data_IF_989115117854
#
_entry.id   IF_989115117854
#
_cell.length_a   1.000
_cell.length_b   1.000
_cell.length_c   1.000
_cell.angle_alpha   90.00
_cell.angle_beta   90.00
_cell.angle_gamma   90.00
#
_symmetry.space_group_name_H-M   'P 1'
#
loop_
_entity.id
_entity.type
_entity.pdbx_description
1 polymer ?
#
# COMPACT_ATOMS: atom_id res chain seq x y z
N UNK A 1 4.77 -8.59 -0.65
CA UNK A 1 5.74 -7.95 0.18
C UNK A 1 5.55 -6.43 -0.21
N UNK A 2 5.26 -5.42 0.68
CA UNK A 2 4.81 -4.25 0.07
C UNK A 2 6.19 -3.14 0.64
N UNK A 3 6.65 -2.72 -0.50
CA UNK A 3 7.98 -2.02 -1.03
C UNK A 3 7.54 -0.49 -0.70
N UNK A 4 7.40 -0.06 0.13
CA UNK A 4 7.06 1.17 0.49
C UNK A 4 8.61 1.88 -0.73
N UNK A 5 9.12 2.82 -0.97
CA UNK A 5 9.96 3.75 -0.53
C UNK A 5 9.43 4.59 0.39
N UNK A 6 10.23 3.91 1.71
CA UNK A 6 10.08 4.67 2.95
C UNK A 6 10.61 5.69 2.10
N UNK A 7 10.55 6.89 1.89
CA UNK A 7 11.14 7.81 2.09
C UNK A 7 11.44 7.99 4.11
N UNK A 8 12.64 6.82 4.41
CA UNK A 8 13.74 7.09 5.05
C UNK A 8 14.14 8.07 5.14
N UNK A 9 13.78 9.21 4.79
CA UNK A 9 14.11 10.52 5.48
C UNK A 9 14.67 9.23 6.84
N UNK A 10 15.77 9.34 7.50
CA UNK A 10 16.39 8.98 8.38
C UNK A 10 15.23 10.06 9.55
N UNK A 11 14.43 9.15 10.38
CA UNK A 11 13.42 10.19 11.69
C UNK A 11 14.36 11.02 11.36
N UNK A 12 14.08 12.70 10.89
CA UNK A 12 14.83 13.53 10.96
C UNK A 12 16.11 13.80 12.28
N UNK A 13 16.97 13.21 12.12
CA UNK A 13 17.83 12.99 13.21
C UNK A 13 17.28 13.78 14.95
N UNK A 14 16.61 13.26 15.72
CA UNK A 14 15.30 14.13 16.15
C UNK A 14 16.41 14.33 17.35
N UNK A 15 16.56 15.38 18.05
CA UNK A 15 17.14 15.65 19.51
C UNK A 15 16.45 14.91 20.50
N UNK A 16 17.01 14.16 21.14
CA UNK A 16 15.91 12.65 22.04
C UNK A 16 14.98 13.69 22.88
N UNK A 17 15.50 15.14 23.56
CA UNK A 17 14.60 15.97 23.93
C UNK A 17 13.25 16.54 23.03
N UNK A 18 13.80 16.79 22.09
CA UNK A 18 12.97 17.55 21.41
C UNK A 18 11.78 15.79 20.96
N UNK A 19 12.02 15.18 20.85
CA UNK A 19 11.07 14.13 21.21
C UNK A 19 9.79 13.64 21.93
N UNK A 20 10.81 13.49 23.12
CA UNK A 20 10.24 13.69 24.69
C UNK A 20 9.54 15.00 24.73
N UNK A 21 9.54 15.86 24.58
CA UNK A 21 8.93 17.22 24.71
C UNK A 21 7.17 17.45 23.40
N UNK A 22 7.90 16.96 22.64
CA UNK A 22 6.95 16.79 21.23
C UNK A 22 5.68 15.56 21.99
N UNK A 23 6.05 14.21 22.67
CA UNK A 23 5.40 13.34 22.89
C UNK A 23 4.63 14.21 24.25
N UNK A 24 4.91 14.73 25.27
CA UNK A 24 4.43 15.54 26.20
C UNK A 24 3.17 16.17 25.58
N UNK A 25 3.57 17.31 24.92
CA UNK A 25 3.14 18.13 24.45
C UNK A 25 1.37 17.61 23.76
N UNK A 26 1.97 16.39 22.70
CA UNK A 26 0.64 15.67 22.22
C UNK A 26 -0.57 15.38 23.49
N UNK A 27 0.25 14.42 24.41
CA UNK A 27 -0.81 13.97 25.29
C UNK A 27 -1.40 15.53 26.15
N UNK A 28 -0.97 16.46 26.45
CA UNK A 28 -1.82 17.22 26.74
C UNK A 28 -2.78 18.31 25.72
N UNK A 29 -2.71 18.01 24.73
CA UNK A 29 -3.05 18.53 23.83
C UNK A 29 -4.73 17.54 23.35
N UNK A 30 -4.31 16.53 23.10
CA UNK A 30 -5.08 15.23 22.92
C UNK A 30 -5.96 15.28 24.35
N UNK A 31 -5.56 15.48 25.52
CA UNK A 31 -6.44 15.99 26.67
C UNK A 31 -7.45 16.93 26.69
N UNK A 32 -6.46 17.99 26.32
CA UNK A 32 -7.59 18.90 26.25
C UNK A 32 -8.16 19.26 25.17
N UNK A 33 -8.41 19.16 23.83
CA UNK A 33 -8.69 19.09 22.85
C UNK A 33 -9.81 18.22 22.06
N UNK A 34 -9.29 16.64 22.52
CA UNK A 34 -9.85 15.61 21.84
C UNK A 34 -11.28 15.04 22.63
N UNK A 35 -11.69 15.72 23.82
CA UNK A 35 -13.39 15.61 24.06
C UNK A 35 -14.18 16.49 23.31
N UNK A 36 -13.27 18.10 23.12
CA UNK A 36 -14.40 18.90 22.22
C UNK A 36 -14.48 18.08 20.69
N UNK A 37 -13.21 18.05 20.06
CA UNK A 37 -13.21 17.47 18.61
C UNK A 37 -13.76 16.32 19.06
N UNK A 38 -13.76 15.48 19.39
CA UNK A 38 -15.09 14.18 19.71
C UNK A 38 -16.05 14.63 19.92
N UNK A 39 -16.83 15.53 19.89
CA UNK A 39 -18.33 15.60 20.69
C UNK A 39 -18.72 16.18 19.26
N UNK A 40 -17.77 16.83 18.59
CA UNK A 40 -18.17 17.75 17.52
C UNK A 40 -18.41 16.88 15.90
N UNK A 41 -17.08 15.60 15.97
CA UNK A 41 -17.21 15.04 15.03
C UNK A 41 -18.36 13.91 15.08
N UNK A 42 -18.58 13.52 16.39
CA UNK A 42 -19.93 12.91 16.48
C UNK A 42 -21.39 13.70 15.81
N UNK A 43 -21.09 14.95 16.13
CA UNK A 43 -22.45 15.86 15.76
C UNK A 43 -22.22 15.69 14.30
N UNK A 44 -21.21 16.18 13.45
CA UNK A 44 -21.00 16.45 12.64
C UNK A 44 -21.49 15.68 11.75
N UNK A 45 -21.10 14.08 11.93
CA UNK A 45 -20.83 12.98 11.58
C UNK A 45 -22.52 11.96 11.44
N UNK A 46 -22.85 12.40 12.50
CA UNK A 46 -24.66 12.35 12.55
C UNK A 46 -25.34 13.01 11.39
N UNK A 47 -25.41 14.23 11.53
CA UNK A 47 -26.09 15.49 10.90
C UNK A 47 -25.83 15.27 9.24
N UNK A 48 -24.80 15.10 8.79
CA UNK A 48 -24.26 14.89 7.30
C UNK A 48 -24.52 13.48 6.55
N UNK A 49 -24.51 12.69 7.60
CA UNK A 49 -24.80 11.25 6.95
C UNK A 49 -25.51 9.96 7.58
N UNK A 50 -26.31 10.56 9.09
CA UNK A 50 -26.73 9.87 9.82
C UNK A 50 -25.87 8.57 10.29
N UNK A 51 -26.68 7.39 10.87
CA UNK A 51 -25.63 6.34 11.37
C UNK A 51 -24.73 5.82 10.95
N UNK A 52 -24.85 5.64 9.34
CA UNK A 52 -23.59 5.97 8.53
C UNK A 52 -22.61 6.24 9.09
N UNK A 53 -22.93 7.92 8.79
CA UNK A 53 -21.45 8.61 8.69
C UNK A 53 -20.83 8.39 10.09
N UNK A 54 -21.71 8.41 11.32
CA UNK A 54 -21.59 7.52 13.04
C UNK A 54 -20.44 6.30 12.53
N UNK A 55 -20.59 5.80 11.90
CA UNK A 55 -20.21 4.21 11.67
C UNK A 55 -18.50 4.59 11.10
N UNK A 56 -18.72 5.07 9.96
CA UNK A 56 -17.76 5.57 9.60
C UNK A 56 -16.66 6.40 10.31
N UNK A 57 -17.02 7.67 11.24
CA UNK A 57 -16.11 8.04 11.91
C UNK A 57 -15.85 7.33 13.28
N UNK A 58 -16.21 6.10 13.67
CA UNK A 58 -15.95 5.43 14.87
C UNK A 58 -15.12 4.38 14.60
N UNK A 59 -15.09 3.93 12.84
CA UNK A 59 -14.32 2.96 12.09
C UNK A 59 -12.68 3.77 12.20
N UNK A 60 -12.92 5.18 12.06
CA UNK A 60 -11.61 6.15 11.81
C UNK A 60 -11.01 6.57 13.18
N UNK A 61 -11.64 6.00 14.03
CA UNK A 61 -10.99 6.60 15.73
C UNK A 61 -10.17 5.75 16.00
N UNK A 62 -10.98 3.74 15.15
CA UNK A 62 -10.30 2.81 15.42
C UNK A 62 -9.20 2.33 15.03
N UNK A 63 -9.29 2.84 14.31
CA UNK A 63 -8.18 2.46 13.05
C UNK A 63 -6.58 3.19 13.46
N UNK A 64 -7.23 4.63 14.27
CA UNK A 64 -6.13 5.50 14.57
C UNK A 64 -5.77 4.95 16.12
N UNK A 65 -6.48 4.18 16.73
CA UNK A 65 -6.13 3.51 18.10
C UNK A 65 -4.91 2.39 17.57
N UNK A 66 -5.52 1.89 16.74
CA UNK A 66 -5.09 0.46 16.65
C UNK A 66 -3.51 0.90 16.02
N UNK A 67 -3.59 1.56 15.17
CA UNK A 67 -1.99 2.08 14.70
C UNK A 67 -1.13 2.73 15.79
N UNK A 68 -1.92 3.84 16.94
CA UNK A 68 -1.19 3.96 18.01
C UNK A 68 -0.44 2.79 18.69
N UNK A 69 -1.50 2.12 19.02
CA UNK A 69 -1.18 0.67 19.57
C UNK A 69 -0.49 0.02 19.57
N UNK A 70 -0.03 0.11 17.74
CA UNK A 70 1.20 -1.03 16.89
C UNK A 70 2.23 -0.11 17.62
N UNK A 71 2.47 1.11 17.31
CA UNK A 71 3.43 1.99 17.64
C UNK A 71 4.20 1.48 19.54
N UNK A 72 3.35 1.65 20.07
CA UNK A 72 3.17 1.78 21.79
C UNK A 72 3.63 0.10 21.97
N UNK A 73 3.28 -0.43 21.29
CA UNK A 73 3.05 -2.29 22.40
C UNK A 73 4.27 -3.04 21.41
N UNK A 74 4.84 -2.22 20.13
CA UNK A 74 5.71 -2.88 19.84
C UNK A 74 6.83 -3.57 19.89
N UNK A 75 7.49 -3.47 20.92
CA UNK A 75 8.54 -4.65 21.57
C UNK A 75 7.69 -5.56 22.59
N UNK A 76 6.53 -5.46 22.98
CA UNK A 76 5.98 -6.62 23.59
C UNK A 76 5.42 -7.10 22.55
N UNK A 77 4.84 -6.73 21.55
CA UNK A 77 3.71 -7.96 20.27
C UNK A 77 5.21 -8.46 19.39
N UNK A 78 6.24 -7.40 19.31
CA UNK A 78 7.18 -8.69 19.02
C UNK A 78 7.79 -9.87 18.98
N UNK A 79 7.74 -9.41 20.96
CA UNK A 79 8.12 -10.60 21.46
C UNK A 79 7.08 -12.13 21.77
N UNK A 80 6.07 -11.44 22.32
CA UNK A 80 4.39 -12.03 22.71
C UNK A 80 4.39 -12.85 20.87
N UNK A 81 4.12 -12.07 20.27
CA UNK A 81 2.66 -12.70 18.70
C UNK A 81 3.79 -13.27 17.99
N UNK A 82 5.04 -13.39 17.87
CA UNK A 82 5.72 -13.57 16.52
C UNK A 82 7.33 -14.09 16.74
N UNK A 83 7.24 -14.81 15.68
CA UNK A 83 8.34 -16.08 16.01
C UNK A 83 9.63 -15.08 15.55
N UNK A 84 11.24 -15.50 15.64
CA UNK A 84 12.13 -14.33 15.20
C UNK A 84 12.28 -14.06 13.55
N UNK A 85 11.93 -14.36 13.23
CA UNK A 85 11.95 -14.19 11.53
C UNK A 85 10.73 -13.48 11.30
N UNK A 86 9.63 -13.42 12.08
CA UNK A 86 8.26 -12.77 11.59
C UNK A 86 8.42 -10.97 11.16
N UNK A 87 7.25 -10.56 10.19
CA UNK A 87 7.18 -9.27 10.23
C UNK A 87 7.32 -8.49 11.40
N UNK A 88 7.37 -7.75 11.72
CA UNK A 88 7.91 -6.53 12.97
C UNK A 88 6.48 -5.80 13.11
N UNK A 89 5.91 -5.65 14.54
CA UNK A 89 4.78 -4.44 14.52
C UNK A 89 5.75 -3.19 14.72
N UNK A 90 5.30 -2.18 15.00
CA UNK A 90 5.83 -0.76 15.10
C UNK A 90 6.02 0.12 14.00
N UNK A 91 4.92 -0.32 12.76
CA UNK A 91 5.22 0.55 11.37
C UNK A 91 4.02 2.03 12.05
N UNK A 92 4.40 3.17 12.14
CA UNK A 92 3.54 4.18 12.85
C UNK A 92 2.01 4.45 11.63
N UNK A 93 2.21 4.00 10.14
CA UNK A 93 1.58 3.91 9.59
C UNK A 93 0.81 2.96 9.17
N UNK A 94 0.80 1.64 10.13
CA UNK A 94 0.16 0.23 9.88
C UNK A 94 -0.49 -0.04 10.68
N UNK A 95 -1.54 -0.44 10.99
CA UNK A 95 -2.65 -1.06 12.31
C UNK A 95 -1.84 -2.56 13.10
N UNK A 96 -2.28 -2.69 14.39
CA UNK A 96 -1.74 -3.78 14.65
C UNK A 96 -2.53 -5.43 14.26
N UNK A 97 -4.17 -4.98 13.18
CA UNK A 97 -4.43 -5.71 13.11
C UNK A 97 -4.32 -6.33 11.36
N UNK A 98 -3.47 -5.61 10.70
CA UNK A 98 -2.45 -5.60 9.61
C UNK A 98 -1.29 -6.58 9.57
N UNK A 99 -0.75 -6.01 10.67
CA UNK A 99 0.68 -6.45 11.10
C UNK A 99 0.87 -7.94 11.23
N UNK A 100 -0.15 -8.52 12.41
CA UNK A 100 -0.89 -9.42 12.55
C UNK A 100 -1.06 -10.69 11.41
N UNK A 101 -2.15 -10.13 10.76
CA UNK A 101 -2.82 -10.39 9.13
C UNK A 101 -1.42 -11.02 8.49
N UNK A 102 -0.18 -10.24 8.24
CA UNK A 102 0.57 -10.48 7.57
C UNK A 102 1.53 -11.61 8.22
N UNK A 103 1.73 -11.60 9.04
CA UNK A 103 2.31 -13.19 10.33
C UNK A 103 0.98 -14.21 10.05
N UNK A 104 0.23 -13.91 9.69
CA UNK A 104 -0.68 -15.16 10.06
C UNK A 104 -0.62 -15.65 8.00
N UNK A 105 -0.55 -14.93 6.85
CA UNK A 105 -0.37 -15.45 6.04
C UNK A 105 1.29 -15.85 5.58
N UNK A 106 2.60 -15.25 6.70
CA UNK A 106 3.08 -15.98 6.47
C UNK A 106 3.66 -16.85 7.50
N UNK A 107 2.36 -17.80 8.37
CA UNK A 107 2.74 -18.61 9.44
C UNK A 107 3.76 -18.34 10.19
N UNK A 108 4.25 -16.65 10.87
CA UNK A 108 5.05 -16.86 11.21
C UNK A 108 4.45 -16.16 12.51
N UNK A 109 2.74 -16.27 13.18
CA UNK A 109 2.76 -16.04 14.29
C UNK A 109 3.10 -17.18 15.38
N UNK A 110 3.25 -16.72 16.86
CA UNK A 110 3.24 -18.04 18.24
C UNK A 110 1.52 -18.50 18.19
N UNK A 111 1.95 -19.06 18.84
CA UNK A 111 0.42 -19.71 19.49
C UNK A 111 -0.66 -18.89 20.07
N UNK A 112 0.28 -18.35 21.10
CA UNK A 112 -0.35 -16.69 21.50
C UNK A 112 -0.59 -15.62 20.36
N UNK A 113 0.04 -15.65 19.27
CA UNK A 113 -0.38 -14.58 18.25
C UNK A 113 -2.04 -15.15 17.16
N UNK A 114 -1.57 -16.32 17.04
CA UNK A 114 -2.46 -17.51 16.41
C UNK A 114 -3.52 -17.31 16.97
N UNK A 115 -3.79 -17.18 18.84
CA UNK A 115 -4.93 -17.03 19.28
C UNK A 115 -5.92 -15.88 19.32
N UNK A 116 -4.99 -14.80 19.36
CA UNK A 116 -5.38 -13.35 19.45
C UNK A 116 -6.12 -13.25 18.17
N UNK A 117 -5.52 -13.95 16.97
CA UNK A 117 -5.83 -13.63 15.86
C UNK A 117 -7.55 -14.46 14.95
N UNK A 118 -7.53 -15.71 16.31
CA UNK A 118 -8.72 -15.91 16.14
C UNK A 118 -9.77 -15.33 16.98
N UNK A 119 -9.29 -14.25 17.94
CA UNK A 119 -10.44 -14.00 18.79
C UNK A 119 -10.78 -12.76 17.90
N UNK A 120 -10.32 -12.26 16.95
CA UNK A 120 -10.37 -11.18 16.38
C UNK A 120 -11.40 -11.99 15.16
N UNK A 121 -11.25 -12.80 14.21
CA UNK A 121 -12.08 -13.38 13.47
C UNK A 121 -13.60 -13.88 14.09
N UNK A 122 -13.96 -13.96 15.22
CA UNK A 122 -15.14 -14.21 16.07
C UNK A 122 -15.81 -12.44 15.57
N UNK A 123 -15.13 -11.66 15.70
CA UNK A 123 -15.61 -10.29 15.19
C UNK A 123 -16.39 -9.94 14.18
N UNK A 124 -15.26 -10.36 13.06
CA UNK A 124 -15.07 -10.28 11.63
C UNK A 124 -14.63 -10.83 11.26
N UNK A 125 -15.27 -12.06 10.45
CA UNK A 125 -14.89 -13.04 8.82
C UNK A 125 -13.40 -12.85 8.54
N UNK A 126 -12.44 -13.52 8.92
CA UNK A 126 -11.27 -12.80 8.12
C UNK A 126 -10.49 -11.74 8.89
N UNK A 127 -10.73 -11.35 9.85
CA UNK A 127 -10.80 -9.58 10.09
C UNK A 127 -9.26 -9.50 9.95
N UNK A 128 -8.50 -9.86 10.09
CA UNK A 128 -6.86 -9.82 10.05
C UNK A 128 -6.43 -9.77 8.60
N UNK A 129 -6.86 -10.81 7.53
CA UNK A 129 -6.38 -10.90 6.71
C UNK A 129 -7.30 -9.39 5.73
N UNK A 130 -8.08 -9.59 5.94
CA UNK A 130 -9.05 -8.18 5.59
C UNK A 130 -8.44 -6.78 5.65
N UNK A 131 -8.17 -6.64 6.89
CA UNK A 131 -7.25 -6.03 7.50
C UNK A 131 -6.01 -5.50 6.76
N UNK A 132 -5.24 -6.81 6.34
CA UNK A 132 -4.24 -6.67 5.28
C UNK A 132 -4.11 -5.23 4.10
N UNK A 133 -5.61 -5.22 3.73
CA UNK A 133 -6.21 -4.53 2.29
C UNK A 133 -6.45 -3.11 2.92
N UNK A 134 -6.95 -3.15 4.53
CA UNK A 134 -6.94 -1.84 4.90
C UNK A 134 -5.83 -1.03 5.52
N UNK A 135 -5.02 -0.49 4.29
CA UNK A 135 -4.63 0.83 4.54
C UNK A 135 -5.74 2.03 4.25
N UNK A 136 -5.11 2.57 5.35
CA UNK A 136 -5.82 3.60 4.93
C UNK A 136 -6.56 4.03 4.29
N UNK A 137 -7.96 4.44 4.42
CA UNK A 137 -8.60 4.51 2.74
C UNK A 137 -8.40 5.54 2.24
N UNK A 138 -7.87 5.41 0.78
CA UNK A 138 -7.34 5.98 0.06
C UNK A 138 -8.04 7.40 0.09
N UNK A 139 -7.94 8.07 0.79
CA UNK A 139 -7.88 9.52 0.81
C UNK A 139 -7.95 9.67 -0.95
N UNK A 140 -8.53 11.12 -1.69
CA UNK A 140 -8.29 11.65 -2.34
C UNK A 140 -6.87 12.02 -2.80
N UNK A 141 -6.20 11.57 -2.29
CA UNK A 141 -4.83 11.86 -2.32
C UNK A 141 -4.11 10.52 -2.69
N UNK A 142 -4.33 9.37 -2.76
CA UNK A 142 -4.27 7.96 -3.18
C UNK A 142 -4.78 7.42 -4.38
N UNK A 143 -4.09 7.14 -5.60
CA UNK A 143 -3.87 6.66 -6.64
C UNK A 143 -3.84 5.16 -6.28
N UNK A 144 -4.75 4.41 -6.64
CA UNK A 144 -4.35 2.73 -6.45
C UNK A 144 -4.57 2.31 -7.80
N UNK A 145 -3.38 1.67 -8.69
CA UNK A 145 -3.53 0.70 -9.16
C UNK A 145 -3.16 -0.06 -9.77
N UNK A 146 -2.87 -0.94 -10.37
CA UNK A 146 -2.21 -2.13 -10.94
C UNK A 146 -1.40 -1.84 -11.69
N UNK A 147 -0.05 -3.26 -11.67
CA UNK A 147 0.83 -3.42 -12.64
C UNK A 147 1.41 -4.57 -13.24
N UNK A 148 1.46 -4.99 -14.39
CA UNK A 148 1.95 -5.87 -15.03
C UNK A 148 3.72 -5.60 -15.31
N UNK A 149 4.47 -7.00 -14.47
CA UNK A 149 5.74 -6.36 -14.52
C UNK A 149 5.96 -7.74 -15.48
N UNK A 150 6.29 -7.38 -16.74
CA UNK A 150 6.82 -8.21 -17.70
C UNK A 150 8.25 -7.88 -18.08
N UNK A 151 9.15 -8.85 -18.31
CA UNK A 151 10.57 -8.72 -18.30
C UNK A 151 10.88 -10.00 -19.30
N UNK A 152 11.93 -8.71 -20.57
CA UNK A 152 12.43 -9.37 -21.24
C UNK A 152 14.39 -9.40 -21.49
N UNK A 153 14.93 -9.96 -21.33
CA UNK A 153 16.78 -9.15 -21.95
C UNK A 153 17.11 -8.70 -20.97
N UNK A 154 16.86 -8.73 -19.71
CA UNK A 154 17.07 -7.82 -18.35
C UNK A 154 16.56 -6.53 -18.51
N UNK A 155 15.46 -6.10 -18.81
CA UNK A 155 14.48 -5.17 -19.38
C UNK A 155 13.27 -5.70 -18.96
N UNK A 156 12.08 -4.31 -18.62
CA UNK A 156 11.01 -4.24 -18.28
C UNK A 156 9.85 -3.70 -19.58
N UNK A 157 9.04 -3.92 -19.76
CA UNK A 157 8.24 -3.59 -20.63
C UNK A 157 8.01 -1.91 -20.14
N UNK A 158 7.78 -1.38 -20.71
CA UNK A 158 7.03 0.00 -20.57
C UNK A 158 6.47 0.60 -21.31
N UNK A 159 5.30 1.65 -21.27
CA UNK A 159 4.37 2.24 -21.66
C UNK A 159 4.57 4.06 -21.50
N UNK A 160 4.57 4.89 -22.56
CA UNK A 160 3.80 6.45 -22.55
C UNK A 160 2.40 6.42 -23.38
N UNK A 161 1.74 7.16 -22.37
CA UNK A 161 0.52 7.97 -23.19
C UNK A 161 0.54 8.73 -23.66
N UNK A 162 -0.36 9.01 -24.67
CA UNK A 162 -0.53 10.57 -25.20
C UNK A 162 0.17 11.72 -24.20
N UNK A 163 0.69 12.68 -25.02
CA UNK A 163 1.06 13.87 -23.59
C UNK A 163 1.73 13.17 -22.60
N UNK A 164 2.23 12.59 -22.35
CA UNK A 164 3.01 12.20 -21.36
C UNK A 164 4.43 12.24 -21.52
N UNK A 165 5.23 12.70 -20.74
CA UNK A 165 7.00 12.83 -20.93
C UNK A 165 7.63 11.56 -20.04
N UNK A 166 6.92 10.93 -19.00
CA UNK A 166 7.63 9.92 -18.36
C UNK A 166 6.63 8.60 -18.94
N UNK A 167 8.11 7.47 -18.99
CA UNK A 167 7.52 6.09 -18.84
C UNK A 167 6.93 5.56 -18.07
N UNK A 168 5.60 4.81 -17.74
CA UNK A 168 5.20 4.08 -16.99
C UNK A 168 5.26 2.42 -16.88
N UNK A 169 5.21 1.62 -16.39
CA UNK A 169 4.76 0.12 -16.20
C UNK A 169 3.53 0.52 -16.74
N UNK A 170 3.13 -0.32 -17.70
CA UNK A 170 2.00 -1.17 -17.94
C UNK A 170 0.56 -1.58 -17.14
N UNK A 171 -0.63 -1.43 -17.04
CA UNK A 171 -2.03 -1.43 -15.76
C UNK A 171 -2.46 -0.45 -15.65
N UNK A 172 -3.24 -0.19 -14.86
CA UNK A 172 -4.20 1.24 -14.49
C UNK A 172 -5.00 0.31 -13.13
N UNK A 173 -6.41 1.38 -13.12
CA UNK A 173 -6.97 1.36 -11.88
C UNK A 173 -7.70 0.56 -11.68
N UNK A 174 -8.47 -0.27 -10.53
CA UNK A 174 -9.44 -1.06 -10.10
C UNK A 174 -10.80 -0.36 -10.41
N UNK A 175 -11.59 -1.01 -10.89
CA UNK A 175 -13.06 -0.44 -10.69
C UNK A 175 -13.24 -0.94 -9.67
N UNK A 176 -14.64 0.34 -9.27
CA UNK A 176 -15.57 -0.25 -7.50
C UNK A 176 -15.86 -1.91 -7.84
N UNK A 177 -15.28 -2.61 -6.99
CA UNK A 177 -15.79 -3.92 -6.26
C UNK A 177 -14.90 -5.10 -7.44
N UNK A 178 -14.13 -4.29 -7.99
CA UNK A 178 -13.24 -5.06 -9.19
C UNK A 178 -12.02 -6.37 -8.43
N UNK A 179 -12.14 -7.40 -8.54
CA UNK A 179 -11.01 -8.03 -7.94
C UNK A 179 -9.65 -8.18 -9.15
N UNK A 180 -8.73 -7.76 -8.47
CA UNK A 180 -7.08 -7.11 -8.86
C UNK A 180 -6.19 -8.24 -10.51
N UNK A 181 -6.75 -9.32 -10.70
CA UNK A 181 -6.90 -9.81 -11.42
C UNK A 181 -7.57 -9.37 -13.36
N UNK A 182 -8.83 -9.50 -12.46
CA UNK A 182 -9.87 -9.00 -13.56
C UNK A 182 -9.56 -7.71 -13.76
N UNK A 183 -9.36 -6.73 -13.00
CA UNK A 183 -8.64 -5.12 -13.73
C UNK A 183 -7.47 -5.56 -14.10
N UNK A 184 -6.41 -6.10 -13.69
CA UNK A 184 -5.32 -6.27 -14.54
C UNK A 184 -5.25 -6.70 -15.94
N UNK A 185 -6.13 -8.03 -16.09
CA UNK A 185 -6.26 -8.63 -17.83
C UNK A 185 -7.04 -7.29 -18.51
N UNK A 186 -7.84 -6.68 -17.87
CA UNK A 186 -8.63 -5.73 -18.61
C UNK A 186 -7.97 -4.42 -19.20
N UNK A 187 -6.84 -3.88 -18.42
CA UNK A 187 -6.34 -2.86 -18.04
C UNK A 187 -5.13 -3.20 -19.31
N UNK A 188 -4.56 -4.20 -19.36
CA UNK A 188 -3.25 -4.62 -20.13
C UNK A 188 -4.37 -5.14 -21.45
N UNK A 189 -5.30 -5.63 -21.72
CA UNK A 189 -6.11 -5.67 -22.83
C UNK A 189 -6.39 -4.08 -23.54
N UNK A 190 -6.61 -3.22 -22.90
CA UNK A 190 -7.14 -2.07 -23.29
C UNK A 190 -5.71 -1.22 -23.64
N UNK A 191 -4.67 -1.32 -23.19
CA UNK A 191 -3.12 -0.55 -23.52
C UNK A 191 -2.25 -1.17 -24.25
N UNK A 192 -2.67 -2.61 -24.95
CA UNK A 192 -1.53 -3.20 -25.12
C UNK A 192 -1.93 -4.71 -26.03
N UNK A 193 -3.18 -4.68 -26.30
CA UNK A 193 -3.94 -5.98 -27.27
C UNK A 193 -3.70 -7.09 -26.52
N UNK A 194 -3.49 -7.66 -25.80
CA UNK A 194 -2.98 -8.77 -25.49
C UNK A 194 -3.60 -9.12 -24.25
N UNK A 195 -3.51 -10.36 -23.88
CA UNK A 195 -4.58 -11.08 -23.06
C UNK A 195 -3.52 -11.61 -21.79
N UNK A 196 -3.66 -11.79 -20.78
CA UNK A 196 -3.09 -12.26 -19.32
C UNK A 196 -3.51 -13.70 -18.98
N UNK A 197 -2.30 -14.42 -19.04
CA UNK A 197 -3.10 -15.77 -18.45
C UNK A 197 -2.93 -15.56 -17.05
N UNK A 198 -4.62 -15.61 -16.13
CA UNK A 198 -5.27 -15.46 -15.09
C UNK A 198 -4.11 -16.49 -14.11
N UNK A 199 -4.65 -17.54 -14.58
CA UNK A 199 -3.64 -18.83 -13.72
C UNK A 199 -1.87 -18.82 -13.38
N UNK A 200 -1.33 -18.04 -14.19
CA UNK A 200 -0.27 -17.28 -14.11
C UNK A 200 0.46 -16.32 -13.43
N UNK A 201 -0.68 -15.26 -12.69
CA UNK A 201 -0.20 -13.93 -12.47
C UNK A 201 0.14 -14.73 -10.63
N UNK A 202 1.27 -13.54 -10.78
CA UNK A 202 1.95 -13.87 -9.23
C UNK A 202 2.57 -12.67 -9.06
N UNK A 203 1.70 -12.53 -7.78
CA UNK A 203 2.17 -11.15 -6.89
C UNK A 203 3.45 -10.94 -6.75
N UNK A 204 4.14 -10.06 -6.87
CA UNK A 204 5.55 -9.26 -6.58
C UNK A 204 5.61 -8.58 -5.46
N UNK A 205 4.98 -7.32 -5.24
CA UNK A 205 4.71 -6.65 -4.29
C UNK A 205 3.73 -5.31 -4.42
N UNK A 206 3.67 -4.60 -3.54
CA UNK A 206 2.88 -3.45 -3.52
C UNK A 206 4.21 -2.09 -3.24
N UNK A 207 3.90 -1.07 -4.31
CA UNK A 207 4.60 0.37 -4.10
C UNK A 207 4.00 1.49 -4.16
N UNK A 208 4.75 2.33 -3.08
CA UNK A 208 4.24 3.74 -3.07
C UNK A 208 5.38 4.63 -3.32
N UNK A 209 5.08 5.44 -3.76
CA UNK A 209 5.86 7.03 -4.28
C UNK A 209 4.93 8.12 -4.21
N UNK A 210 5.44 9.36 -4.19
CA UNK A 210 4.76 10.49 -5.08
C UNK A 210 4.08 10.72 -5.99
N UNK A 211 2.87 10.54 -6.51
CA UNK A 211 2.26 10.85 -7.71
C UNK A 211 2.98 11.91 -8.82
N UNK A 212 3.58 12.02 -10.26
CA UNK A 212 4.21 12.70 -10.96
C UNK A 212 3.21 13.08 -11.22
N UNK A 213 2.80 15.07 -11.68
CA UNK A 213 2.67 15.66 -11.94
C UNK A 213 1.51 15.97 -10.91
N UNK A 214 1.30 15.97 -10.05
CA UNK A 214 0.35 16.10 -8.79
C UNK A 214 0.69 16.73 -7.71
N UNK A 215 0.00 17.63 -6.86
CA UNK A 215 0.64 18.13 -5.88
C UNK A 215 1.03 17.47 -4.68
N UNK A 216 1.99 17.71 -3.87
CA UNK A 216 2.61 17.04 -2.55
C UNK A 216 1.97 16.14 -1.86
N UNK A 217 2.01 15.04 -1.56
CA UNK A 217 1.12 14.52 -1.00
C UNK A 217 0.20 13.31 -1.49
N UNK A 218 -0.23 13.45 -3.07
CA UNK A 218 -0.66 12.32 -3.34
C UNK A 218 0.43 11.26 -3.99
N UNK A 219 -0.05 10.31 -3.39
CA UNK A 219 0.71 9.17 -3.84
C UNK A 219 -0.25 8.16 -4.62
N UNK A 220 1.11 7.26 -5.53
CA UNK A 220 0.86 6.04 -6.53
C UNK A 220 0.86 4.91 -5.36
N UNK A 221 0.00 4.08 -5.38
CA UNK A 221 -0.29 2.87 -5.01
C UNK A 221 -0.26 1.95 -6.06
N UNK A 222 1.07 1.35 -6.30
CA UNK A 222 1.22 0.52 -7.47
C UNK A 222 1.03 -1.35 -7.22
N UNK A 223 0.15 -1.88 -7.00
CA UNK A 223 0.27 -3.52 -6.66
C UNK A 223 0.67 -3.86 -8.04
N UNK A 224 1.82 -5.01 -8.05
CA UNK A 224 2.35 -5.53 -8.85
C UNK A 224 2.46 -6.95 -9.14
N UNK A 225 2.33 -7.67 -10.12
CA UNK A 225 1.91 -9.03 -10.82
C UNK A 225 2.88 -9.13 -11.98
N UNK A 226 3.74 -10.27 -11.83
CA UNK A 226 4.05 -11.06 -12.79
C UNK A 226 3.00 -11.48 -13.41
N UNK A 227 3.01 -12.03 -15.11
CA UNK A 227 2.11 -12.69 -15.44
C UNK A 227 2.54 -13.41 -16.92
N UNK A 228 2.32 -14.69 -17.16
CA UNK A 228 2.53 -14.71 -18.65
C UNK A 228 0.86 -14.17 -19.86
N UNK A 229 1.45 -14.03 -20.93
CA UNK A 229 0.47 -13.50 -21.77
C UNK A 229 0.36 -14.11 -23.19
N UNK A 230 -0.67 -13.96 -23.96
CA UNK A 230 -0.95 -14.29 -25.15
C UNK A 230 -1.09 -13.42 -26.17
N UNK A 231 -0.79 -13.79 -27.47
CA UNK A 231 -0.89 -12.64 -28.48
C UNK A 231 0.19 -11.61 -29.11
N UNK A 232 -0.31 -10.99 -29.74
CA UNK A 232 1.28 -9.99 -29.92
C UNK A 232 0.85 -8.56 -29.43
N UNK A 233 1.80 -8.06 -28.68
CA UNK A 233 2.21 -6.79 -27.76
C UNK A 233 1.94 -5.74 -29.22
N UNK A 234 1.12 -4.56 -28.86
CA UNK A 234 0.75 -3.24 -29.67
C UNK A 234 -0.01 -2.59 -28.85
N UNK A 235 0.96 -1.31 -28.94
CA UNK A 235 0.17 -0.17 -28.29
C UNK A 235 -1.23 -0.02 -28.46
N UNK A 236 -2.22 0.26 -27.87
CA UNK A 236 -3.98 0.87 -27.90
C UNK A 236 -4.11 1.63 -27.46
N UNK A 237 -5.06 2.43 -27.76
CA UNK A 237 -6.29 3.50 -27.15
C UNK A 237 -5.13 4.35 -27.46
N UNK A 238 -4.68 4.70 -25.92
CA UNK A 238 -4.19 6.00 -25.18
C UNK A 238 -2.54 5.96 -24.94
N UNK A 239 -2.22 4.48 -25.68
CA UNK A 239 -0.64 4.25 -25.03
C UNK A 239 0.03 5.03 -26.36
N UNK A 240 0.71 6.17 -27.04
CA UNK A 240 1.57 6.50 -27.84
C UNK A 240 2.86 5.60 -27.99
N UNK A 241 3.68 4.60 -27.03
CA UNK A 241 4.86 4.22 -27.36
C UNK A 241 4.57 3.59 -26.48
N UNK A 242 5.44 1.64 -26.62
CA UNK A 242 5.70 1.05 -25.98
C UNK A 242 7.73 0.55 -26.21
N UNK A 243 8.19 0.67 -25.05
CA UNK A 243 9.81 0.63 -24.70
C UNK A 243 9.72 -0.53 -24.06
N UNK A 244 11.18 -1.22 -24.27
CA UNK A 244 12.32 -2.26 -23.13
C UNK A 244 12.91 -1.11 -22.65
N UNK A 245 12.81 -1.00 -20.91
CA UNK A 245 13.66 -0.23 -20.30
C UNK A 245 14.63 -0.80 -19.47
N UNK A 246 15.91 -0.23 -19.38
CA UNK A 246 16.99 -1.17 -18.49
C UNK A 246 17.17 -0.24 -17.06
N UNK A 247 18.18 -1.17 -15.86
CA UNK A 247 18.41 0.11 -15.16
C UNK A 247 19.20 1.85 -15.51
N UNK A 248 19.86 1.63 -16.54
CA UNK A 248 20.34 2.97 -16.91
C UNK A 248 19.13 3.82 -17.28
N UNK A 249 17.88 3.52 -17.62
CA UNK A 249 16.57 4.45 -17.82
C UNK A 249 16.03 5.05 -16.75
N UNK A 250 16.04 4.41 -15.60
CA UNK A 250 15.42 4.52 -14.20
C UNK A 250 15.27 6.11 -14.07
N UNK A 251 15.63 7.31 -14.75
CA UNK A 251 15.60 8.66 -14.72
C UNK A 251 14.03 8.92 -15.42
N UNK A 252 13.90 8.33 -16.46
CA UNK A 252 13.07 8.00 -17.63
C UNK A 252 11.30 8.23 -17.17
N UNK A 253 11.40 7.02 -16.04
CA UNK A 253 10.64 6.53 -15.03
C UNK A 253 9.49 6.80 -14.17
N UNK A 254 8.16 7.00 -13.99
CA UNK A 254 7.66 7.44 -12.53
C UNK A 254 8.52 7.14 -11.58
N UNK A 255 7.98 8.24 -10.08
CA UNK A 255 8.71 7.81 -8.50
C UNK A 255 8.25 6.46 -8.38
N UNK A 256 7.24 5.86 -8.49
CA UNK A 256 7.05 4.68 -7.90
C UNK A 256 7.37 3.66 -9.04
N UNK A 257 7.71 4.03 -10.16
CA UNK A 257 8.47 2.81 -10.96
C UNK A 257 9.93 2.68 -11.00
N UNK A 258 10.39 3.76 -10.15
CA UNK A 258 11.82 3.80 -9.82
C UNK A 258 12.17 2.54 -8.94
N UNK A 259 11.07 3.00 -8.14
CA UNK A 259 11.54 1.36 -6.91
C UNK A 259 10.97 0.42 -7.32
N UNK A 260 10.50 0.45 -8.21
CA UNK A 260 10.29 -1.29 -9.12
C UNK A 260 11.41 -1.91 -9.91
N UNK A 261 12.10 -0.60 -10.51
CA UNK A 261 13.60 -0.36 -10.97
C UNK A 261 14.64 -1.28 -9.91
N UNK A 262 14.32 -0.36 -8.95
CA UNK A 262 15.95 -0.21 -7.69
C UNK A 262 15.51 -1.97 -7.35
N UNK A 263 13.88 -2.87 -7.04
CA UNK A 263 13.88 -3.73 -6.71
C UNK A 263 14.32 -4.68 -7.41
N UNK A 264 14.14 -4.46 -8.55
CA UNK A 264 14.23 -5.67 -9.76
C UNK A 264 15.54 -5.67 -9.97
N UNK A 265 16.57 -4.54 -9.91
CA UNK A 265 17.93 -4.65 -9.92
C UNK A 265 18.65 -5.27 -9.07
N UNK A 266 17.93 -5.27 -7.77
CA UNK A 266 18.58 -5.61 -6.71
C UNK A 266 18.70 -7.33 -6.68
N UNK A 267 17.45 -7.88 -6.87
CA UNK A 267 17.26 -8.96 -7.45
C UNK A 267 18.28 -9.43 -9.02
N UNK A 268 19.02 -8.59 -9.47
CA UNK A 268 19.59 -9.25 -10.97
C UNK A 268 18.44 -9.79 -11.75
N UNK A 269 17.53 -8.75 -11.93
CA UNK A 269 16.24 -9.59 -12.87
C UNK A 269 16.26 -8.22 -14.06
N UNK A 270 16.69 -6.65 -14.07
CA UNK A 270 17.17 -5.43 -14.70
C UNK A 270 18.60 -5.30 -14.64
N UNK A 271 18.94 -5.34 -15.85
CA UNK A 271 20.58 -4.73 -16.02
C UNK A 271 21.25 -3.54 -16.33
#
# INVERSE_FOLDING_TARGET
MIFKKQVYQPDKKTNPLIGFLLFLISIVLLVLTGPFGFIYGLFHSLFAKGFTGLGEFFLKIAISIDQLGNVLMQHLLNLLWIKKDGYKFGNRDETISSALGRNNKMNTLTSFGQFIDKILDIIDNNHSLDSIDYYIEPSKQIIDKLAWIHLADGKILSTRSKGKTKYYIPGGKRELGEPDAKALIREIKEELSVELDVSSLQFMGVFEAQADSHKPGVLVKMTCYYGNYHGTLLPDSEIEEMVWLNYKDIEMVSEVDKLIFDYLYQKGQLL
#
